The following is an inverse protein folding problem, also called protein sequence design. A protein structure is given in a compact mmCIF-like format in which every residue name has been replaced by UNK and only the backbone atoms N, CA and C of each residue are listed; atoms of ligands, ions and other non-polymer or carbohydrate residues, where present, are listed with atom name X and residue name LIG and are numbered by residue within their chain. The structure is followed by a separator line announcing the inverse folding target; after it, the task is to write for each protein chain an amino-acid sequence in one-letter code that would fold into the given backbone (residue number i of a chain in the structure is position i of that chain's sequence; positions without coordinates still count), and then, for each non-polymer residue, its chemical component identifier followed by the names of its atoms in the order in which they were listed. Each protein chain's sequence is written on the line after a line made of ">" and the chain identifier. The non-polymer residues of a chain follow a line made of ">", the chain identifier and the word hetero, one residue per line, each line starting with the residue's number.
data_IF_665690948275
#
_entry.id   IF_665690948275
#
_cell.length_a   1.000
_cell.length_b   1.000
_cell.length_c   1.000
_cell.angle_alpha   90.00
_cell.angle_beta   90.00
_cell.angle_gamma   90.00
#
_symmetry.space_group_name_H-M   'P 1'
#
loop_
_entity.id
_entity.type
_entity.pdbx_description
1 polymer ?
#
# COMPACT_ATOMS: atom_id res chain seq x y z
N UNK A 1 20.75 -6.66 -9.09
CA UNK A 1 20.11 -7.65 -10.32
C UNK A 1 20.65 -6.98 -11.40
N UNK A 2 21.07 -8.18 -12.18
CA UNK A 2 21.24 -7.58 -14.31
C UNK A 2 20.73 -9.31 -14.27
N UNK A 3 19.69 -8.85 -15.70
CA UNK A 3 19.01 -10.07 -16.07
C UNK A 3 19.95 -9.92 -17.20
N UNK A 4 20.31 -11.71 -17.44
CA UNK A 4 21.11 -12.43 -18.02
C UNK A 4 19.69 -13.20 -19.00
N UNK A 5 20.16 -13.10 -20.40
CA UNK A 5 18.85 -13.63 -21.39
C UNK A 5 19.34 -15.90 -21.16
N UNK A 6 18.39 -16.34 -20.71
CA UNK A 6 18.95 -17.85 -20.49
C UNK A 6 18.05 -18.45 -21.45
N UNK A 7 17.09 -18.22 -22.10
CA UNK A 7 16.26 -18.64 -23.33
C UNK A 7 15.94 -18.27 -24.38
N UNK A 8 15.29 -18.59 -25.65
CA UNK A 8 14.41 -18.53 -26.19
C UNK A 8 13.40 -17.96 -26.06
N UNK A 9 12.66 -17.10 -26.89
CA UNK A 9 11.35 -16.48 -26.58
C UNK A 9 10.37 -17.76 -26.18
N UNK A 10 9.42 -17.82 -25.36
CA UNK A 10 8.41 -19.07 -25.27
C UNK A 10 6.79 -18.10 -24.87
N UNK A 11 5.79 -18.71 -25.82
CA UNK A 11 4.51 -17.95 -25.27
C UNK A 11 3.88 -19.10 -24.55
N UNK A 12 4.33 -19.95 -24.36
CA UNK A 12 3.73 -21.20 -24.25
C UNK A 12 3.34 -20.63 -22.43
N UNK A 13 1.82 -21.09 -22.00
CA UNK A 13 0.93 -20.82 -20.44
C UNK A 13 2.11 -21.48 -19.38
N UNK A 14 2.91 -22.18 -19.86
CA UNK A 14 3.99 -22.47 -18.77
C UNK A 14 4.82 -21.74 -18.43
N UNK A 15 5.62 -21.43 -19.50
CA UNK A 15 6.33 -20.02 -19.70
C UNK A 15 5.89 -19.07 -18.88
N UNK A 16 4.77 -18.39 -19.30
CA UNK A 16 3.76 -17.57 -18.46
C UNK A 16 4.22 -17.74 -17.25
N UNK A 17 3.18 -18.75 -16.48
CA UNK A 17 3.28 -19.30 -15.13
C UNK A 17 4.45 -19.35 -14.47
N UNK A 18 5.55 -19.75 -15.17
CA UNK A 18 7.34 -19.16 -14.38
C UNK A 18 7.58 -18.33 -13.86
N UNK A 19 6.94 -17.05 -15.26
CA UNK A 19 7.22 -15.88 -15.07
C UNK A 19 6.63 -15.33 -13.87
N UNK A 20 5.15 -15.49 -13.55
CA UNK A 20 4.32 -15.01 -12.48
C UNK A 20 5.14 -15.71 -11.32
N UNK A 21 5.23 -16.94 -10.97
CA UNK A 21 5.76 -17.46 -9.96
C UNK A 21 7.28 -16.60 -9.16
N UNK A 22 7.75 -16.56 -10.39
CA UNK A 22 9.12 -15.20 -10.06
C UNK A 22 8.93 -14.16 -9.41
N UNK A 23 7.78 -13.51 -10.67
CA UNK A 23 7.18 -11.96 -10.28
C UNK A 23 6.76 -12.17 -8.70
N UNK A 24 5.52 -13.13 -8.56
CA UNK A 24 5.44 -12.95 -6.87
C UNK A 24 5.93 -13.78 -6.36
N UNK A 25 7.56 -14.10 -6.14
CA UNK A 25 8.16 -14.50 -5.28
C UNK A 25 9.01 -13.02 -4.55
N UNK A 26 9.41 -12.38 -5.29
CA UNK A 26 9.53 -10.95 -5.00
C UNK A 26 9.22 -10.17 -5.04
N UNK A 27 7.77 -9.96 -5.48
CA UNK A 27 6.57 -8.68 -5.49
C UNK A 27 6.45 -8.53 -4.23
N UNK A 28 6.61 -7.51 -3.22
CA UNK A 28 6.28 -7.33 -1.55
C UNK A 28 6.51 -5.82 -1.18
N UNK A 29 6.27 -5.78 0.15
CA UNK A 29 6.24 -4.35 0.59
C UNK A 29 7.46 -3.72 -0.05
N UNK A 30 8.65 -4.16 0.50
CA UNK A 30 10.09 -4.02 0.19
C UNK A 30 10.40 -3.36 -1.18
N UNK A 31 9.87 -4.52 -2.39
CA UNK A 31 9.76 -3.47 -3.78
C UNK A 31 8.62 -2.37 -3.86
N UNK A 32 7.14 -2.24 -3.09
CA UNK A 32 6.77 -1.22 -3.31
C UNK A 32 7.17 -0.06 -2.54
N UNK A 33 7.50 -0.17 -1.62
CA UNK A 33 8.43 0.66 -0.81
C UNK A 33 9.67 1.63 -1.37
N UNK A 34 10.02 1.23 -2.40
CA UNK A 34 11.33 1.62 -3.90
C UNK A 34 10.76 2.35 -5.11
N UNK A 35 9.31 2.54 -4.85
CA UNK A 35 8.35 3.13 -5.76
C UNK A 35 8.77 4.52 -5.73
N UNK A 36 8.79 5.24 -7.13
CA UNK A 36 9.45 6.66 -7.07
C UNK A 36 8.05 7.55 -6.82
N UNK A 37 7.01 7.20 -7.04
CA UNK A 37 5.75 8.23 -6.52
C UNK A 37 5.47 8.11 -5.33
N UNK A 38 5.59 9.79 -4.94
CA UNK A 38 5.74 9.68 -3.73
C UNK A 38 5.05 11.53 -3.53
N UNK A 39 3.46 11.29 -3.50
CA UNK A 39 3.24 12.41 -3.46
C UNK A 39 3.01 12.81 -2.07
N UNK A 40 2.72 14.17 -1.96
CA UNK A 40 2.62 14.89 -1.25
C UNK A 40 1.59 14.89 -0.15
N UNK A 41 1.40 15.42 1.15
CA UNK A 41 0.90 14.86 2.29
C UNK A 41 -0.78 16.22 1.82
N UNK A 42 -0.48 17.32 0.98
CA UNK A 42 -1.85 17.73 0.40
C UNK A 42 -2.34 17.24 -1.17
N UNK A 43 -1.71 16.36 -1.38
CA UNK A 43 -2.25 15.68 -2.97
C UNK A 43 -2.86 14.38 -2.45
N UNK A 44 -2.65 13.48 -1.32
CA UNK A 44 -3.84 12.50 -0.59
C UNK A 44 -4.65 12.28 -1.63
N UNK A 45 -4.91 11.15 -2.01
CA UNK A 45 -6.20 10.71 -2.68
C UNK A 45 -6.37 9.09 -2.73
N UNK A 46 -7.91 9.11 -3.28
CA UNK A 46 -8.06 7.82 -3.37
C UNK A 46 -7.03 6.86 -4.29
N UNK A 47 -6.34 5.46 -3.99
CA UNK A 47 -5.38 4.75 -4.72
C UNK A 47 -3.96 4.78 -4.08
N UNK A 48 -3.94 5.97 -3.52
CA UNK A 48 -2.51 5.78 -2.61
C UNK A 48 -2.48 5.35 -1.79
N UNK A 49 -1.17 4.80 -1.53
CA UNK A 49 -0.82 3.88 -0.22
C UNK A 49 -0.05 4.41 0.53
N UNK A 50 0.11 3.87 1.99
CA UNK A 50 1.34 3.80 2.50
C UNK A 50 1.69 2.07 2.90
N UNK A 51 3.02 2.43 2.90
CA UNK A 51 3.67 0.82 2.81
C UNK A 51 4.97 1.30 3.72
N UNK A 52 5.05 0.03 4.21
CA UNK A 52 6.27 -0.16 5.42
C UNK A 52 7.33 -1.43 4.91
N UNK A 53 8.14 -1.35 4.19
CA UNK A 53 8.58 -2.21 3.27
C UNK A 53 9.49 -3.27 4.60
N UNK A 54 9.95 -4.46 4.26
CA UNK A 54 10.09 -5.22 5.11
C UNK A 54 9.90 -6.62 5.02
N UNK A 55 10.32 -7.66 5.88
CA UNK A 55 9.76 -8.81 6.44
C UNK A 55 9.63 -9.33 7.68
N UNK A 56 8.85 -9.12 8.45
CA UNK A 56 7.61 -8.36 8.04
C UNK A 56 7.56 -7.08 7.56
N UNK A 57 6.64 -6.80 6.03
CA UNK A 57 6.17 -5.36 6.16
C UNK A 57 5.13 -5.42 5.85
N UNK A 58 4.39 -4.02 5.62
CA UNK A 58 2.76 -4.08 6.20
C UNK A 58 2.54 -2.84 4.86
N UNK A 59 1.08 -2.76 4.18
CA UNK A 59 0.77 -1.82 3.15
C UNK A 59 -0.31 -1.42 3.61
N UNK A 60 -1.07 -0.02 3.59
CA UNK A 60 -2.55 0.20 3.67
C UNK A 60 -3.23 0.88 2.45
N UNK A 61 -4.26 0.83 1.93
CA UNK A 61 -4.77 1.65 0.89
C UNK A 61 -5.85 2.55 1.28
N UNK A 62 -5.65 3.91 0.39
CA UNK A 62 -6.20 4.97 0.44
C UNK A 62 -7.59 4.40 -0.02
N UNK A 63 -8.73 4.55 0.22
CA UNK A 63 -10.02 4.05 -0.73
C UNK A 63 -10.81 5.70 -0.60
N UNK A 64 -10.64 6.49 0.34
CA UNK A 64 -11.36 7.54 -0.10
C UNK A 64 -10.77 9.19 0.75
N UNK A 65 -10.90 9.85 0.14
CA UNK A 65 -10.69 10.95 1.20
C UNK A 65 -11.96 12.31 1.55
N UNK A 66 -12.09 12.54 2.83
CA UNK A 66 -13.13 13.49 2.86
C UNK A 66 -12.15 15.05 3.68
N UNK A 67 -12.88 15.55 3.79
CA UNK A 67 -12.14 17.33 4.42
C UNK A 67 -14.04 17.76 4.98
N UNK A 68 -13.57 18.24 6.29
CA UNK A 68 -14.54 19.45 6.76
C UNK A 68 -14.17 20.39 6.54
N UNK A 69 -15.34 21.50 6.70
CA UNK A 69 -15.80 23.14 6.88
C UNK A 69 -14.48 23.93 6.60
N UNK A 70 -13.51 23.14 7.95
CA UNK A 70 -12.50 23.93 8.44
C UNK A 70 -11.42 23.29 7.82
N UNK A 71 -11.51 22.18 6.94
CA UNK A 71 -10.58 21.81 6.17
C UNK A 71 -9.52 20.58 6.63
N UNK A 72 -9.67 20.06 7.52
CA UNK A 72 -9.47 19.30 8.72
C UNK A 72 -9.75 17.74 7.59
N UNK A 73 -8.62 16.91 7.45
CA UNK A 73 -8.95 15.76 6.54
C UNK A 73 -8.68 14.52 6.99
N UNK A 74 -9.77 13.62 6.45
CA UNK A 74 -10.34 11.85 6.78
C UNK A 74 -9.32 10.83 5.68
N UNK A 75 -9.07 9.74 6.13
CA UNK A 75 -9.34 8.91 4.72
C UNK A 75 -10.04 7.61 5.20
N UNK A 76 -10.84 7.02 4.06
CA UNK A 76 -10.79 5.97 4.42
C UNK A 76 -9.80 4.87 3.99
N UNK A 77 -9.91 4.01 5.13
CA UNK A 77 -8.48 3.19 5.25
C UNK A 77 -8.63 1.38 5.11
N UNK A 78 -8.30 0.93 3.40
CA UNK A 78 -8.26 -0.59 3.99
C UNK A 78 -7.09 -1.04 3.52
N UNK A 79 -6.70 -2.94 3.82
CA UNK A 79 -5.90 -3.53 3.92
C UNK A 79 -6.12 -5.06 3.66
N UNK A 80 -5.29 -5.48 3.38
CA UNK A 80 -5.34 -7.30 3.49
C UNK A 80 -4.33 -7.49 4.32
N UNK A 81 -4.73 -8.52 5.07
CA UNK A 81 -3.87 -9.16 6.34
C UNK A 81 -3.10 -9.93 5.91
N UNK A 82 -1.88 -10.77 6.49
CA UNK A 82 -0.58 -11.40 5.96
C UNK A 82 -1.18 -12.75 7.06
N UNK A 83 -1.30 -13.87 5.95
CA UNK A 83 -1.65 -14.30 4.65
C UNK A 83 -2.76 -13.34 3.87
N UNK A 84 -2.66 -13.10 2.32
CA UNK A 84 -3.73 -12.28 1.77
C UNK A 84 -4.54 -13.24 1.93
N UNK A 85 -6.19 -12.73 2.61
CA UNK A 85 -6.93 -13.46 2.45
C UNK A 85 -8.11 -12.97 2.07
N UNK A 86 -8.70 -11.50 2.71
CA UNK A 86 -9.66 -10.72 1.91
C UNK A 86 -9.11 -9.30 2.15
N UNK A 87 -9.53 -8.59 1.24
CA UNK A 87 -9.27 -6.64 1.44
C UNK A 87 -10.64 -6.72 2.35
N UNK A 88 -10.27 -5.53 3.18
CA UNK A 88 -11.05 -5.04 4.35
C UNK A 88 -10.93 -3.81 4.53
N UNK A 89 -11.70 -3.03 5.02
CA UNK A 89 -12.08 -1.62 5.13
C UNK A 89 -11.70 -1.50 6.50
N UNK A 90 -11.03 -0.70 7.34
CA UNK A 90 -9.89 -0.61 8.60
C UNK A 90 -11.53 0.07 9.53
N UNK A 91 -11.63 -0.22 10.55
CA UNK A 91 -12.79 0.30 11.74
C UNK A 91 -11.76 1.26 12.24
N UNK A 92 -11.19 2.75 12.17
CA UNK A 92 -11.10 3.38 13.62
C UNK A 92 -11.22 3.48 14.72
N UNK A 93 -12.57 2.57 15.32
CA UNK A 93 -13.18 2.71 16.29
C UNK A 93 -13.81 3.80 16.99
N UNK A 94 -14.64 3.59 18.51
CA UNK A 94 -14.99 4.71 18.66
C UNK A 94 -16.29 5.65 17.58
N UNK A 95 -16.39 6.82 17.96
CA UNK A 95 -17.60 7.62 17.34
C UNK A 95 -16.78 7.86 16.04
N UNK A 96 -15.79 7.87 15.62
CA UNK A 96 -15.47 8.63 14.31
C UNK A 96 -15.64 7.17 13.05
N UNK A 97 -16.42 6.79 13.62
CA UNK A 97 -16.48 5.14 12.40
C UNK A 97 -14.76 4.77 11.76
N UNK A 98 -15.28 4.68 10.42
CA UNK A 98 -14.08 4.00 9.98
C UNK A 98 -13.21 4.83 8.98
N UNK A 99 -13.20 6.45 9.59
CA UNK A 99 -12.24 7.26 9.14
C UNK A 99 -11.36 7.80 9.85
N UNK A 100 -9.85 7.68 9.21
CA UNK A 100 -8.66 7.93 9.63
C UNK A 100 -8.37 9.64 9.39
N UNK A 101 -7.87 10.25 10.97
CA UNK A 101 -7.47 11.80 10.67
C UNK A 101 -6.40 11.52 9.93
N UNK A 102 -5.75 12.84 9.16
CA UNK A 102 -4.53 13.18 8.03
C UNK A 102 -3.93 14.21 8.60
N UNK A 103 -4.15 14.74 9.96
CA UNK A 103 -3.50 15.70 10.41
C UNK A 103 -2.45 15.43 11.31
N UNK A 104 -2.11 14.50 11.78
CA UNK A 104 -1.08 14.14 12.26
C UNK A 104 0.34 14.16 11.83
N UNK A 105 1.46 13.81 12.36
CA UNK A 105 2.57 13.79 11.92
C UNK A 105 2.78 12.15 11.48
N UNK A 106 2.02 10.88 11.75
CA UNK A 106 1.88 9.96 11.12
C UNK A 106 0.49 9.49 10.99
N UNK A 107 0.31 8.67 10.12
CA UNK A 107 -1.22 7.78 10.09
C UNK A 107 -1.05 6.64 10.84
N UNK A 108 -1.76 6.74 11.78
CA UNK A 108 -2.26 5.38 13.06
C UNK A 108 -3.33 4.95 12.37
N UNK A 109 -2.97 3.17 12.58
CA UNK A 109 -3.60 2.45 12.97
C UNK A 109 -4.08 1.57 13.77
N UNK A 110 -4.81 0.42 13.79
CA UNK A 110 -5.36 -0.19 15.36
C UNK A 110 -4.40 -1.20 15.07
N UNK A 111 -3.69 -2.14 13.79
CA UNK A 111 -2.78 -2.81 14.09
C UNK A 111 -1.06 -2.96 13.88
N UNK A 112 -0.95 -2.33 13.22
CA UNK A 112 0.85 -2.09 12.98
C UNK A 112 1.26 -0.81 13.69
N UNK A 113 2.65 -0.57 13.01
CA UNK A 113 3.31 0.42 13.53
C UNK A 113 2.58 1.96 12.56
N UNK A 114 2.46 3.23 13.43
CA UNK A 114 2.30 4.67 12.28
C UNK A 114 3.56 4.52 11.01
N UNK A 115 1.83 5.10 10.13
CA UNK A 115 2.81 4.88 8.76
C UNK A 115 3.51 6.60 8.74
N UNK A 116 5.00 6.84 8.63
CA UNK A 116 5.15 8.68 8.33
C UNK A 116 4.62 8.82 6.74
N UNK A 117 4.76 9.94 6.76
CA UNK A 117 4.37 10.85 5.66
C UNK A 117 5.25 10.56 4.17
N UNK A 118 6.54 10.10 5.17
CA UNK A 118 7.93 9.24 3.95
C UNK A 118 7.25 7.75 3.40
N UNK A 119 6.54 7.55 3.83
CA UNK A 119 5.87 5.95 3.36
C UNK A 119 4.92 5.89 2.46
N UNK A 120 4.14 7.33 2.46
CA UNK A 120 2.99 7.21 0.72
C UNK A 120 3.75 6.97 -0.45
N UNK A 121 3.26 6.49 -0.87
CA UNK A 121 3.01 5.42 -2.18
C UNK A 121 2.12 6.51 -3.11
N UNK A 122 2.28 6.33 -4.69
CA UNK A 122 1.27 5.98 -5.90
C UNK A 122 2.23 5.42 -6.45
N UNK A 123 1.48 4.38 -7.61
CA UNK A 123 1.98 3.90 -9.26
C UNK A 123 2.16 4.81 -9.94
#
# INVERSE_FOLDING_TARGET
>A
MSWVRGAAPDASRASFRAWLDLVFTYAGTHSLESLKGRPSREDVRPGDFFVLGGSPGHAVLVLDVAANAAGKRVALLGQGFMPAQDFHVLSAGGDTGPWFPLEGEDVVTPFWKPFPWSSLRRF
#
